data_IF_262971024512
#
_entry.id   IF_262971024512
#
_cell.length_a   1.000
_cell.length_b   1.000
_cell.length_c   1.000
_cell.angle_alpha   90.00
_cell.angle_beta   90.00
_cell.angle_gamma   90.00
#
_symmetry.space_group_name_H-M   'P 1'
#
loop_
_entity.id
_entity.type
_entity.pdbx_description
1 polymer ?
#
# COMPACT_ATOMS: atom_id res chain seq x y z
N UNK A 1 4.45 -7.52 -25.31
CA UNK A 1 4.70 -6.14 -24.55
C UNK A 1 3.15 -5.45 -24.08
N UNK A 2 3.32 -5.04 -22.87
CA UNK A 2 2.03 -5.06 -22.26
C UNK A 2 2.13 -3.12 -22.29
N UNK A 3 0.98 -2.16 -22.92
CA UNK A 3 1.21 -1.04 -22.89
C UNK A 3 1.59 -0.66 -21.19
N UNK A 4 1.02 -0.94 -20.17
CA UNK A 4 1.06 -1.01 -19.32
C UNK A 4 2.44 -0.15 -18.62
N UNK A 5 3.50 -1.59 -19.23
CA UNK A 5 4.80 -1.22 -18.69
C UNK A 5 5.29 0.22 -19.15
N UNK A 6 5.29 0.81 -20.26
CA UNK A 6 5.52 1.86 -21.17
C UNK A 6 5.18 2.87 -20.47
N UNK A 7 4.01 2.94 -20.02
CA UNK A 7 3.20 4.58 -19.34
C UNK A 7 3.65 4.61 -17.73
N UNK A 8 3.83 3.28 -17.44
CA UNK A 8 4.21 3.03 -15.85
C UNK A 8 5.44 3.16 -14.82
N UNK A 9 6.20 2.70 -16.02
CA UNK A 9 8.20 2.16 -15.90
C UNK A 9 8.76 3.73 -15.88
N UNK A 10 8.32 4.47 -16.74
CA UNK A 10 9.01 5.78 -17.38
C UNK A 10 8.42 7.20 -16.80
N UNK A 11 7.50 7.17 -15.84
CA UNK A 11 6.90 8.41 -15.45
C UNK A 11 7.67 8.36 -13.96
N UNK A 12 8.05 9.16 -13.41
CA UNK A 12 8.16 9.82 -11.98
C UNK A 12 7.77 10.91 -12.10
N UNK A 13 6.66 11.21 -10.53
CA UNK A 13 6.47 12.18 -10.11
C UNK A 13 7.75 12.77 -9.35
N UNK A 14 8.00 13.92 -9.81
CA UNK A 14 9.37 15.08 -9.34
C UNK A 14 8.47 16.01 -7.92
N UNK A 15 8.78 15.89 -7.10
CA UNK A 15 8.33 16.34 -5.96
C UNK A 15 9.72 17.82 -5.61
N UNK A 16 9.71 18.65 -5.84
CA UNK A 16 10.52 19.61 -5.40
C UNK A 16 9.84 21.03 -4.63
N UNK A 17 9.93 20.55 -3.26
CA UNK A 17 9.69 21.66 -2.34
C UNK A 17 10.52 22.32 -1.26
N UNK A 18 12.26 22.41 -1.57
CA UNK A 18 13.43 22.32 -1.33
C UNK A 18 14.49 23.23 -2.12
N UNK A 19 14.96 24.44 -2.06
CA UNK A 19 15.77 24.61 -2.83
C UNK A 19 17.19 24.40 -2.48
N UNK A 20 17.35 23.80 -1.65
CA UNK A 20 18.58 23.47 -0.76
C UNK A 20 18.74 21.67 -1.31
N UNK A 21 17.55 20.63 -1.47
CA UNK A 21 17.51 19.75 -1.44
C UNK A 21 16.93 19.07 -2.87
N UNK A 22 17.98 17.58 -3.32
CA UNK A 22 17.64 17.14 -4.68
C UNK A 22 16.14 16.94 -4.60
N UNK A 23 15.20 16.85 -5.60
CA UNK A 23 13.97 16.22 -6.00
C UNK A 23 13.75 14.98 -5.17
N UNK A 24 12.66 14.98 -4.53
CA UNK A 24 12.07 13.36 -4.65
C UNK A 24 11.17 12.72 -5.27
N UNK A 25 11.93 11.99 -5.99
CA UNK A 25 11.11 10.96 -7.39
C UNK A 25 10.38 9.93 -6.89
N UNK A 26 8.82 9.82 -7.17
CA UNK A 26 7.95 9.43 -6.72
C UNK A 26 7.85 8.19 -8.13
N UNK A 27 7.98 7.13 -8.54
CA UNK A 27 8.04 5.84 -9.57
C UNK A 27 5.92 5.85 -9.53
N UNK A 28 5.52 5.54 -10.60
CA UNK A 28 3.83 5.87 -10.77
C UNK A 28 3.76 4.04 -10.08
N UNK A 29 4.40 3.11 -10.55
CA UNK A 29 4.95 1.87 -9.53
C UNK A 29 4.16 2.23 -8.28
N UNK A 30 4.66 2.72 -7.37
CA UNK A 30 3.91 2.82 -6.32
C UNK A 30 2.95 3.00 -5.99
N UNK A 31 2.33 4.17 -6.25
CA UNK A 31 1.03 4.81 -6.56
C UNK A 31 -0.17 3.60 -6.84
N UNK A 32 0.64 2.54 -7.93
CA UNK A 32 -0.58 0.86 -7.43
C UNK A 32 -0.70 0.31 -6.40
N UNK A 33 0.25 0.26 -5.82
CA UNK A 33 -0.06 -0.54 -4.43
C UNK A 33 -1.49 0.09 -4.02
N UNK A 34 -1.65 1.35 -4.06
CA UNK A 34 -2.92 1.84 -3.36
C UNK A 34 -3.96 1.58 -4.01
N UNK A 35 -3.75 1.97 -5.53
CA UNK A 35 -4.97 1.35 -6.41
C UNK A 35 -5.28 -0.72 -6.32
N UNK A 36 -4.40 -1.28 -6.29
CA UNK A 36 -5.00 -2.80 -5.91
C UNK A 36 -5.15 -3.05 -4.76
N UNK A 37 -4.80 -2.44 -3.74
CA UNK A 37 -5.11 -2.72 -2.48
C UNK A 37 -6.22 -2.52 -2.10
N UNK A 38 -6.72 -1.39 -2.87
CA UNK A 38 -8.26 -0.51 -2.18
C UNK A 38 -9.15 -1.55 -2.63
N UNK A 39 -9.16 -1.63 -3.91
CA UNK A 39 -9.29 -2.52 -4.79
C UNK A 39 -9.70 -4.28 -4.12
N UNK A 40 -8.57 -4.50 -3.29
CA UNK A 40 -8.65 -5.65 -2.98
C UNK A 40 -9.54 -5.65 -1.76
N UNK A 41 -9.55 -4.82 -0.96
CA UNK A 41 -10.39 -4.57 -0.19
C UNK A 41 -12.36 -4.28 -0.36
N UNK A 42 -12.11 -4.00 -1.36
CA UNK A 42 -13.14 -3.90 -1.55
C UNK A 42 -14.10 -5.26 -2.52
N UNK A 43 -13.17 -5.71 -2.93
CA UNK A 43 -13.33 -7.34 -3.59
C UNK A 43 -13.30 -8.35 -2.19
N UNK A 44 -12.34 -8.10 -1.50
CA UNK A 44 -12.43 -8.97 0.10
C UNK A 44 -13.43 -9.12 0.94
N UNK A 45 -14.24 -7.96 0.89
CA UNK A 45 -15.25 -8.04 1.69
C UNK A 45 -16.20 -8.97 2.29
N UNK A 46 -16.68 -9.54 3.24
CA UNK A 46 -17.24 -10.32 3.42
C UNK A 46 -19.03 -10.57 3.18
N UNK A 47 -19.17 -10.12 2.19
CA UNK A 47 -20.57 -9.64 1.45
C UNK A 47 -21.17 -10.77 0.89
N UNK A 48 -21.03 -12.06 0.59
CA UNK A 48 -21.06 -12.92 0.04
C UNK A 48 -21.70 -13.99 0.86
N UNK A 49 -23.07 -13.92 0.43
CA UNK A 49 -23.59 -15.27 0.89
C UNK A 49 -22.74 -16.54 1.19
N UNK A 50 -22.06 -16.64 0.44
CA UNK A 50 -20.89 -18.02 1.38
C UNK A 50 -19.87 -17.77 2.25
N UNK A 51 -19.62 -16.50 2.86
CA UNK A 51 -19.10 -16.26 3.52
C UNK A 51 -19.48 -15.97 5.27
N UNK A 52 -20.73 -16.71 5.15
CA UNK A 52 -21.81 -16.41 6.48
C UNK A 52 -22.00 -18.05 6.77
N UNK A 53 -21.79 -18.47 6.22
CA UNK A 53 -21.48 -20.54 6.12
C UNK A 53 -20.58 -20.75 6.65
N UNK A 54 -19.74 -20.27 6.86
CA UNK A 54 -18.49 -20.79 6.52
C UNK A 54 -18.09 -20.83 8.00
N UNK A 55 -18.81 -19.90 9.17
CA UNK A 55 -18.40 -19.79 10.65
C UNK A 55 -17.10 -18.24 10.97
N UNK A 56 -17.29 -17.69 12.10
CA UNK A 56 -16.39 -16.80 12.63
C UNK A 56 -15.40 -16.98 11.95
N UNK A 57 -14.24 -18.20 12.84
CA UNK A 57 -13.14 -18.44 12.76
C UNK A 57 -12.15 -18.49 11.69
N UNK A 58 -12.85 -19.63 10.79
CA UNK A 58 -12.74 -19.56 9.14
C UNK A 58 -13.18 -18.40 8.47
N UNK A 59 -13.76 -17.70 8.68
CA UNK A 59 -13.78 -16.44 7.59
C UNK A 59 -11.99 -15.30 7.87
N UNK A 60 -12.23 -15.36 9.15
CA UNK A 60 -11.28 -14.69 9.81
C UNK A 60 -9.40 -15.00 9.47
N UNK A 61 -9.51 -16.44 9.05
CA UNK A 61 -8.10 -16.48 8.44
C UNK A 61 -7.81 -16.63 7.09
N UNK A 62 -9.26 -16.87 6.54
CA UNK A 62 -8.86 -16.25 5.05
C UNK A 62 -9.16 -14.81 4.90
N UNK A 63 -9.87 -14.01 5.49
CA UNK A 63 -9.35 -12.70 5.50
C UNK A 63 -7.77 -12.16 5.67
N UNK A 64 -7.01 -12.85 6.94
CA UNK A 64 -6.07 -12.99 7.16
C UNK A 64 -5.26 -13.37 5.79
N UNK A 65 -5.21 -14.10 5.44
CA UNK A 65 -4.52 -14.95 4.41
C UNK A 65 -4.72 -14.15 2.92
N UNK A 66 -5.76 -13.57 2.66
CA UNK A 66 -5.65 -12.76 1.37
C UNK A 66 -4.63 -11.47 1.75
N UNK A 67 -4.66 -10.82 2.53
CA UNK A 67 -3.79 -9.94 2.85
C UNK A 67 -2.20 -9.81 2.07
N UNK A 68 -1.53 -11.25 2.57
CA UNK A 68 -0.45 -11.16 1.59
C UNK A 68 -0.28 -11.31 0.09
N UNK A 69 -1.48 -11.71 -0.22
CA UNK A 69 -1.75 -11.99 -1.90
C UNK A 69 -2.18 -11.12 -2.39
N UNK A 70 -3.08 -9.80 -1.71
CA UNK A 70 -3.31 -8.62 -2.30
C UNK A 70 -1.78 -7.49 -1.84
N UNK A 71 -1.05 -8.10 -1.43
CA UNK A 71 0.52 -7.53 -1.43
C UNK A 71 0.86 -7.78 -2.06
N UNK A 72 1.37 -8.81 -2.61
CA UNK A 72 1.87 -9.69 -3.80
C UNK A 72 1.16 -9.05 -5.46
N UNK A 73 0.20 -9.06 -5.06
CA UNK A 73 -0.39 -8.63 -6.41
C UNK A 73 -0.35 -6.97 -6.59
N UNK A 74 -0.04 -6.35 -5.35
CA UNK A 74 0.43 -5.13 -5.69
C UNK A 74 2.03 -4.88 -6.08
N UNK A 75 2.60 -5.61 -5.86
CA UNK A 75 4.37 -5.62 -6.51
C UNK A 75 4.79 -6.33 -7.75
N UNK A 76 3.48 -6.99 -8.30
CA UNK A 76 3.32 -7.36 -9.78
C UNK A 76 3.92 -6.65 -11.21
N UNK A 77 2.88 -5.29 -11.01
CA UNK A 77 3.72 -3.92 -11.44
C UNK A 77 5.33 -3.79 -11.57
N UNK A 78 5.48 -3.75 -10.55
CA UNK A 78 7.25 -3.49 -10.02
C UNK A 78 7.90 -4.30 -10.80
N UNK A 79 7.62 -5.39 -10.41
CA UNK A 79 8.16 -6.69 -11.84
C UNK A 79 8.47 -6.37 -13.39
N UNK A 80 6.89 -5.72 -13.72
CA UNK A 80 6.99 -5.51 -14.99
C UNK A 80 7.63 -4.14 -15.81
N UNK A 81 7.80 -3.18 -14.52
CA UNK A 81 8.78 -2.50 -15.15
C UNK A 81 10.46 -2.42 -14.82
N UNK A 82 10.62 -3.62 -13.98
CA UNK A 82 12.12 -3.77 -13.16
C UNK A 82 13.10 -2.97 -14.39
N UNK A 83 13.19 -3.57 -15.68
CA UNK A 83 14.03 -3.42 -16.54
C UNK A 83 14.08 -2.09 -17.51
N UNK A 84 12.87 -1.18 -16.73
CA UNK A 84 12.97 0.00 -17.37
C UNK A 84 12.89 1.56 -16.26
N UNK A 85 13.41 0.96 -14.76
CA UNK A 85 13.79 1.76 -13.67
C UNK A 85 14.93 3.03 -13.93
N UNK A 86 15.14 4.02 -13.57
CA UNK A 86 16.15 4.67 -13.48
C UNK A 86 17.26 3.80 -13.26
N UNK A 87 18.59 4.24 -13.45
CA UNK A 87 19.80 3.71 -13.19
C UNK A 87 20.27 3.60 -11.72
N UNK A 88 19.60 4.60 -10.80
CA UNK A 88 20.36 4.25 -9.46
C UNK A 88 18.51 4.13 -8.76
N UNK A 89 17.70 3.48 -8.97
CA UNK A 89 16.96 3.02 -8.37
C UNK A 89 16.42 1.27 -8.22
N UNK A 90 17.10 0.97 -7.06
CA UNK A 90 17.26 -0.48 -7.22
C UNK A 90 15.90 -0.74 -6.81
N UNK A 91 15.54 -2.18 -7.38
CA UNK A 91 14.35 -2.80 -7.76
C UNK A 91 13.51 -3.18 -6.20
N UNK A 92 14.66 -3.36 -5.55
CA UNK A 92 14.40 -4.16 -3.86
C UNK A 92 14.08 -3.04 -3.27
N UNK A 93 14.12 -2.06 -3.38
CA UNK A 93 13.43 -0.57 -2.30
C UNK A 93 12.11 -0.21 -2.81
N UNK A 94 11.75 -0.45 -4.41
CA UNK A 94 10.98 0.08 -4.89
C UNK A 94 9.48 -1.21 -4.20
N UNK A 95 10.22 -2.34 -4.10
CA UNK A 95 9.20 -3.29 -3.90
C UNK A 95 8.97 -3.13 -2.23
N UNK A 96 10.22 -3.38 -1.33
CA UNK A 96 9.92 -2.15 0.50
C UNK A 96 8.76 -1.43 -0.07
N UNK A 97 8.48 -0.30 -0.33
CA UNK A 97 7.89 0.65 -0.38
C UNK A 97 6.67 0.53 -0.52
N UNK A 98 6.45 -0.18 -1.40
CA UNK A 98 5.20 -0.98 -2.51
C UNK A 98 4.26 -1.68 -1.88
N UNK A 99 5.23 -2.70 -0.30
CA UNK A 99 4.46 -3.61 0.17
C UNK A 99 4.00 -2.68 1.45
N UNK A 100 4.91 -1.58 1.91
CA UNK A 100 4.53 -0.82 3.02
C UNK A 100 3.69 -0.04 2.94
N UNK A 101 2.96 0.50 1.78
CA UNK A 101 2.35 1.28 1.27
C UNK A 101 0.58 0.45 0.98
N UNK A 102 0.86 -0.66 0.18
CA UNK A 102 0.07 -1.65 0.49
C UNK A 102 -1.20 -1.90 1.59
N UNK A 103 0.55 -2.27 2.54
CA UNK A 103 -0.15 -2.75 3.82
C UNK A 103 -0.92 -1.52 4.58
N UNK A 104 -0.19 -0.64 4.81
CA UNK A 104 -1.13 0.42 5.04
C UNK A 104 -2.28 0.99 4.94
N UNK A 105 -2.54 0.61 3.12
CA UNK A 105 -3.58 0.89 2.54
C UNK A 105 -4.65 -0.25 2.98
N UNK A 106 -3.94 -1.47 3.10
CA UNK A 106 -5.24 -2.33 3.91
C UNK A 106 -5.52 -2.11 5.25
N UNK A 107 -4.80 -1.81 6.05
CA UNK A 107 -5.18 -1.37 7.50
C UNK A 107 -5.94 -0.23 7.49
N UNK A 108 -5.55 0.98 6.45
CA UNK A 108 -6.74 2.27 6.71
C UNK A 108 -8.04 1.61 5.76
N UNK A 109 -7.75 1.32 4.76
CA UNK A 109 -9.43 0.51 4.53
C UNK A 109 -10.17 -0.57 5.19
N UNK A 110 -9.65 -1.03 5.96
CA UNK A 110 -10.09 -2.00 6.75
C UNK A 110 -10.60 -1.14 8.06
N UNK A 111 -9.97 -0.26 8.68
CA UNK A 111 -10.49 0.58 9.92
C UNK A 111 -11.64 1.75 9.79
N UNK A 112 -10.94 2.37 8.22
CA UNK A 112 -11.79 3.66 8.35
C UNK A 112 -13.06 2.93 6.63
N UNK A 113 -12.81 2.27 5.94
CA UNK A 113 -13.33 1.98 4.91
C UNK A 113 -12.68 2.35 3.33
N UNK A 114 -12.71 1.87 2.63
CA UNK A 114 -11.99 1.75 1.14
C UNK A 114 -11.98 2.71 0.48
N UNK A 115 -12.64 4.40 0.58
CA UNK A 115 -12.43 5.31 0.08
C UNK A 115 -12.01 6.73 1.24
N UNK A 116 -12.04 6.53 2.18
CA UNK A 116 -11.62 7.17 3.14
C UNK A 116 -10.23 6.70 3.61
N UNK A 117 -10.00 4.89 3.44
CA UNK A 117 -8.32 4.38 3.92
C UNK A 117 -7.93 4.76 2.54
N UNK A 118 -8.03 4.65 1.66
CA UNK A 118 -7.28 5.10 0.08
C UNK A 118 -7.06 6.67 0.69
N UNK A 119 -8.01 7.71 0.54
CA UNK A 119 -7.47 8.90 0.75
C UNK A 119 -6.29 9.09 2.02
N UNK A 120 -6.79 8.42 3.35
CA UNK A 120 -5.57 8.14 3.79
C UNK A 120 -4.41 7.93 4.02
N UNK A 121 -4.66 6.75 3.16
CA UNK A 121 -2.80 5.97 2.71
C UNK A 121 -2.44 7.36 1.90
N UNK A 122 -2.90 7.71 0.58
CA UNK A 122 -2.45 8.55 -0.23
C UNK A 122 -2.23 10.05 0.26
N UNK A 123 -2.57 10.67 1.37
CA UNK A 123 -2.18 11.74 2.30
C UNK A 123 -1.22 11.84 2.67
N UNK A 124 -1.28 10.62 3.55
CA UNK A 124 0.04 10.13 4.16
C UNK A 124 1.11 9.85 3.64
N UNK A 125 1.18 9.48 2.95
CA UNK A 125 2.16 8.94 1.72
C UNK A 125 2.69 10.31 0.77
N UNK A 126 2.22 11.08 0.56
CA UNK A 126 2.50 12.79 0.08
C UNK A 126 2.73 13.71 0.73
N UNK A 127 2.44 13.24 2.02
CA UNK A 127 2.79 14.22 3.30
C UNK A 127 4.30 13.50 3.92
N UNK A 128 4.21 12.59 3.38
CA UNK A 128 5.62 11.33 4.03
C UNK A 128 6.99 12.12 3.02
N UNK A 129 6.76 12.31 2.04
CA UNK A 129 7.63 12.78 0.67
C UNK A 129 7.48 13.95 0.67
N UNK A 130 6.60 15.22 1.15
CA UNK A 130 7.28 16.30 1.14
C UNK A 130 8.25 16.60 2.71
N UNK A 131 7.09 15.92 3.80
CA UNK A 131 8.57 16.46 4.94
C UNK A 131 9.86 15.79 4.46
N UNK A 132 10.05 14.47 4.01
CA UNK A 132 11.31 14.54 3.50
C UNK A 132 12.13 15.29 2.63
N UNK A 133 11.25 15.99 1.84
CA UNK A 133 12.15 16.55 0.62
C UNK A 133 12.51 18.10 1.38
N UNK A 134 11.85 18.36 2.58
CA UNK A 134 11.97 19.49 3.57
C UNK A 134 13.03 19.22 4.57
N UNK A 135 13.67 18.78 4.85
CA UNK A 135 14.79 17.90 5.85
C UNK A 135 14.84 17.56 6.55
N UNK A 136 13.77 16.10 6.48
CA UNK A 136 13.65 15.32 7.78
C UNK A 136 14.12 13.89 6.78
N UNK A 137 14.75 14.03 5.77
CA UNK A 137 15.81 13.08 5.62
C UNK A 137 16.07 11.80 6.31
N UNK A 138 16.89 12.48 7.19
CA UNK A 138 17.62 11.54 8.12
C UNK A 138 16.77 10.94 9.35
N UNK A 139 15.42 11.15 9.41
CA UNK A 139 14.40 10.53 10.48
C UNK A 139 14.24 8.73 10.12
N UNK A 140 14.66 8.02 11.20
CA UNK A 140 14.56 7.00 11.31
C UNK A 140 13.43 6.25 10.89
N UNK A 141 12.44 6.59 11.68
CA UNK A 141 10.86 6.60 11.98
C UNK A 141 10.18 6.70 10.44
N UNK A 142 10.93 7.33 9.63
CA UNK A 142 9.35 7.59 8.36
C UNK A 142 9.37 6.33 8.24
N UNK A 143 8.01 6.07 7.65
CA UNK A 143 7.68 4.50 7.02
C UNK A 143 7.96 4.24 5.51
N UNK A 144 8.79 4.76 4.97
CA UNK A 144 9.01 4.97 3.31
C UNK A 144 10.62 5.64 3.16
N UNK A 145 11.39 4.41 2.75
CA UNK A 145 13.09 4.90 2.70
C UNK A 145 13.31 5.80 1.58
N UNK A 146 13.63 7.42 2.08
CA UNK A 146 13.77 8.35 0.99
C UNK A 146 14.36 7.98 -0.59
N UNK A 147 14.48 8.99 -1.20
CA UNK A 147 15.01 8.73 -2.57
C UNK A 147 16.03 9.84 -2.26
N UNK A 148 17.04 9.52 -3.05
CA UNK A 148 18.07 7.87 -2.98
C UNK A 148 18.15 7.73 -1.62
N UNK A 149 18.13 5.93 -1.30
CA UNK A 149 18.22 5.50 -0.45
C UNK A 149 19.02 4.00 -1.01
N UNK A 150 20.09 3.44 -0.30
CA UNK A 150 20.83 2.43 -0.59
C UNK A 150 19.56 1.14 -0.18
N UNK A 151 19.30 0.78 0.82
CA UNK A 151 18.42 -0.19 0.93
C UNK A 151 17.36 -0.08 1.10
N UNK A 152 16.20 -1.09 0.74
CA UNK A 152 14.59 -1.19 1.18
C UNK A 152 14.69 -1.19 2.71
N UNK A 153 13.56 -0.86 3.48
CA UNK A 153 13.38 -1.37 4.70
C UNK A 153 12.33 -2.49 4.72
N UNK A 154 13.05 -3.50 4.75
CA UNK A 154 12.15 -4.50 4.53
C UNK A 154 11.22 -5.01 6.20
N UNK A 155 12.54 -4.49 7.02
CA UNK A 155 11.61 -4.89 8.50
C UNK A 155 10.44 -4.27 8.76
N UNK A 156 10.40 -2.96 7.94
CA UNK A 156 8.27 -2.41 8.36
C UNK A 156 7.68 -2.76 6.90
N UNK A 157 7.97 -3.17 5.93
CA UNK A 157 7.12 -3.49 4.96
C UNK A 157 6.78 -4.91 5.78
N UNK A 158 7.69 -5.78 6.14
CA UNK A 158 7.20 -6.81 6.81
C UNK A 158 6.32 -6.93 8.26
N UNK A 159 6.75 -6.01 9.07
CA UNK A 159 6.32 -5.96 10.31
C UNK A 159 4.24 -5.08 9.52
N UNK A 160 4.51 -4.63 8.73
CA UNK A 160 3.35 -3.62 8.30
C UNK A 160 2.05 -4.70 7.94
N UNK A 161 2.77 -5.71 7.11
CA UNK A 161 1.68 -6.87 6.35
C UNK A 161 1.64 -7.92 7.24
N UNK A 162 2.02 -8.18 8.23
CA UNK A 162 1.77 -8.97 9.80
C UNK A 162 0.72 -8.09 10.51
N UNK A 163 1.00 -6.85 10.45
CA UNK A 163 -0.07 -5.65 11.22
C UNK A 163 -1.63 -5.36 10.06
N UNK A 164 -1.29 -5.64 8.94
CA UNK A 164 -2.60 -5.85 8.14
C UNK A 164 -3.54 -6.70 7.85
N UNK A 165 -2.35 -8.08 8.34
CA UNK A 165 -3.22 -9.74 8.48
C UNK A 165 -3.96 -10.02 9.86
N UNK A 166 -3.83 -9.19 10.90
CA UNK A 166 -4.12 -8.81 12.46
C UNK A 166 -5.18 -8.07 11.87
N UNK A 167 -5.08 -6.73 11.39
CA UNK A 167 -6.24 -6.05 11.84
C UNK A 167 -7.13 -6.69 10.62
N UNK A 168 -6.91 -7.52 9.39
CA UNK A 168 -8.09 -8.05 9.16
C UNK A 168 -9.12 -9.16 9.49
N UNK A 169 -7.71 -9.82 9.99
CA UNK A 169 -8.70 -11.11 10.89
C UNK A 169 -9.62 -10.92 11.52
N UNK A 170 -9.20 -9.35 12.28
CA UNK A 170 -9.93 -9.12 13.74
C UNK A 170 -11.22 -8.29 13.17
N UNK A 171 -10.86 -7.72 12.08
CA UNK A 171 -12.14 -6.85 10.89
C UNK A 171 -13.16 -7.42 10.49
N UNK A 172 -12.08 -8.33 9.66
CA UNK A 172 -12.72 -9.12 8.88
C UNK A 172 -13.17 -8.48 7.63
N UNK A 173 -12.31 -7.53 7.35
CA UNK A 173 -12.46 -6.59 6.08
C UNK A 173 -13.67 -5.62 6.32
N UNK A 174 -14.91 -5.53 7.56
CA UNK A 174 -15.95 -4.44 7.62
C UNK A 174 -15.28 -3.57 8.23
N UNK A 175 -16.04 -2.64 8.36
CA UNK A 175 -15.94 -1.48 9.10
C UNK A 175 -17.07 -1.00 10.13
N UNK A 176 -16.68 -0.77 11.44
CA UNK A 176 -18.03 -0.71 12.33
C UNK A 176 -19.23 0.21 11.73
N UNK A 177 -18.56 1.16 10.74
CA UNK A 177 -19.81 1.75 10.04
C UNK A 177 -20.74 0.69 9.13
N UNK A 178 -20.56 0.23 8.08
CA UNK A 178 -20.70 -1.02 7.10
C UNK A 178 -21.12 -1.94 8.31
N UNK A 179 -20.87 -2.43 9.51
CA UNK A 179 -22.04 -3.16 10.40
C UNK A 179 -22.84 -2.45 10.99
N UNK A 180 -22.84 -1.10 10.93
CA UNK A 180 -24.37 -0.62 11.96
C UNK A 180 -25.19 -0.28 10.29
N UNK A 181 -24.67 0.20 9.35
CA UNK A 181 -25.51 0.17 8.50
C UNK A 181 -26.51 -1.19 7.96
N UNK A 182 -25.91 -2.21 8.02
CA UNK A 182 -26.48 -3.56 7.77
C UNK A 182 -27.31 -4.28 9.14
N UNK A 183 -27.19 -3.52 9.87
CA UNK A 183 -28.14 -3.60 11.39
C UNK A 183 -29.70 -3.14 11.40
N UNK A 184 -29.72 -2.13 10.30
CA UNK A 184 -30.79 -0.91 9.69
C UNK A 184 -31.38 -1.27 8.85
N UNK A 185 -31.06 -2.66 7.95
CA UNK A 185 -31.84 -2.96 7.23
C UNK A 185 -32.32 -4.51 7.48
#
# INVERSE_FOLDING_TARGET
MSALSGIFGLYTLDIDFSVVNPPRRIPYAELFAVVTCVLATAVLRPRFWEWERVGTVRTRFVAAAMVPVACAAAVVPVFTTAMRLPPNMPWTWLVSNVLTMGAFTLIFAALLGPPIGAATSLVSYFGIAIADNLEFRETPWLPLVPYPGPEGNWALAVIAVVVAMGVHAWTLGTTSWAHRLGRND
#
